data_IF_493941128644
#
_entry.id   IF_493941128644
#
_cell.length_a   1.000
_cell.length_b   1.000
_cell.length_c   1.000
_cell.angle_alpha   90.00
_cell.angle_beta   90.00
_cell.angle_gamma   90.00
#
_symmetry.space_group_name_H-M   'P 1'
#
loop_
_entity.id
_entity.type
_entity.pdbx_description
1 polymer ?
#
# COMPACT_ATOMS: atom_id res chain seq x y z
N UNK A 1 11.65 19.47 -13.90
CA UNK A 1 11.19 18.71 -13.67
C UNK A 1 10.44 18.82 -12.56
N UNK A 2 9.61 18.25 -12.19
CA UNK A 2 8.26 18.49 -10.93
C UNK A 2 8.87 18.22 -9.60
N UNK A 3 8.48 18.67 -8.86
CA UNK A 3 8.62 18.51 -7.04
C UNK A 3 8.28 16.91 -6.92
N UNK A 4 7.40 16.41 -7.41
CA UNK A 4 7.01 14.87 -7.20
C UNK A 4 8.00 13.93 -8.48
N UNK A 5 8.64 14.20 -9.06
CA UNK A 5 9.52 13.53 -9.43
C UNK A 5 10.73 13.62 -8.42
N UNK A 6 11.24 14.76 -8.66
CA UNK A 6 12.30 15.11 -7.24
C UNK A 6 12.12 14.47 -6.19
N UNK A 7 10.91 14.24 -5.78
CA UNK A 7 10.48 13.42 -4.70
C UNK A 7 10.90 12.19 -5.15
N UNK A 8 10.40 11.29 -5.85
CA UNK A 8 10.32 10.00 -6.55
C UNK A 8 11.77 9.34 -6.89
N UNK A 9 12.58 10.19 -7.14
CA UNK A 9 13.73 10.00 -7.71
C UNK A 9 15.02 10.06 -6.21
N UNK A 10 14.63 10.83 -5.25
CA UNK A 10 15.53 10.87 -3.64
C UNK A 10 14.73 9.60 -2.96
N UNK A 11 13.52 9.15 -2.55
CA UNK A 11 12.72 8.38 -2.24
C UNK A 11 13.02 6.65 -2.89
N UNK A 12 12.57 6.66 -4.09
CA UNK A 12 12.36 5.32 -4.61
C UNK A 12 13.42 4.56 -4.64
N UNK A 13 14.82 4.77 -5.12
CA UNK A 13 15.80 4.28 -4.42
C UNK A 13 16.11 3.50 -2.70
N UNK A 14 15.54 4.25 -1.87
CA UNK A 14 15.33 4.12 -0.16
C UNK A 14 14.54 2.89 -0.04
N UNK A 15 13.43 2.91 -0.93
CA UNK A 15 12.46 1.99 -0.84
C UNK A 15 12.59 0.50 -1.44
N UNK A 16 13.28 0.58 -2.67
CA UNK A 16 13.92 -0.10 -3.44
C UNK A 16 14.77 -0.84 -2.71
N UNK A 17 16.04 -0.45 -1.91
CA UNK A 17 16.27 -1.57 -0.94
C UNK A 17 15.87 -1.72 0.17
N UNK A 18 14.62 -1.72 0.84
CA UNK A 18 13.88 -2.08 1.73
C UNK A 18 13.24 -3.78 0.80
N UNK A 19 12.90 -3.54 -0.28
CA UNK A 19 12.51 -4.78 -1.05
C UNK A 19 10.98 -4.64 -1.27
N UNK A 20 10.75 -5.38 -2.38
CA UNK A 20 9.72 -5.14 -2.94
C UNK A 20 8.30 -6.00 -2.09
N UNK A 21 8.64 -6.90 -0.90
CA UNK A 21 8.05 -8.07 -0.19
C UNK A 21 7.74 -6.97 1.03
N UNK A 22 8.49 -6.09 1.53
CA UNK A 22 7.98 -5.06 2.74
C UNK A 22 7.21 -4.12 2.12
N UNK A 23 7.38 -3.54 0.94
CA UNK A 23 6.45 -2.71 0.57
C UNK A 23 4.84 -2.85 0.00
N UNK A 24 4.99 -4.14 -0.30
CA UNK A 24 3.64 -5.22 -0.42
C UNK A 24 3.00 -5.17 0.93
N UNK A 25 4.07 -5.48 2.15
CA UNK A 25 3.29 -5.54 3.48
C UNK A 25 2.80 -4.52 3.95
N UNK A 26 3.29 -3.73 3.75
CA UNK A 26 3.17 -2.18 4.43
C UNK A 26 2.04 -1.74 3.43
N UNK A 27 1.63 -1.90 2.83
CA UNK A 27 0.47 -1.46 1.81
C UNK A 27 -1.05 -2.42 1.89
N UNK A 28 -0.43 -3.56 1.93
CA UNK A 28 -1.28 -4.78 2.91
C UNK A 28 -2.20 -4.00 4.17
N UNK A 29 -0.76 -3.94 5.55
CA UNK A 29 -1.78 -3.56 6.39
C UNK A 29 -2.40 -2.61 5.82
N UNK A 30 -2.02 -1.56 5.05
CA UNK A 30 -2.96 0.02 5.34
C UNK A 30 -4.66 -0.78 4.68
N UNK A 31 -4.51 -1.35 4.11
CA UNK A 31 -6.20 -2.07 3.80
C UNK A 31 -6.12 -2.54 4.77
N UNK A 32 -5.85 -3.72 5.79
CA UNK A 32 -6.49 -4.08 6.38
C UNK A 32 -6.79 -3.32 7.43
N UNK A 33 -5.92 -2.29 7.89
CA UNK A 33 -6.04 -1.81 9.26
C UNK A 33 -7.29 -0.67 8.51
N UNK A 34 -7.34 -0.14 7.96
CA UNK A 34 -8.77 -0.02 6.98
C UNK A 34 -10.01 -0.62 7.29
N UNK A 35 -9.83 -1.69 7.13
CA UNK A 35 -11.20 -2.13 7.38
C UNK A 35 -11.28 -2.51 8.57
N UNK A 36 -10.47 -2.80 9.36
CA UNK A 36 -10.60 -2.58 11.32
C UNK A 36 -11.40 -1.18 11.30
N UNK A 37 -10.49 0.25 11.08
CA UNK A 37 -11.65 0.97 11.29
C UNK A 37 -12.78 1.34 10.91
N UNK A 38 -13.05 1.03 9.69
CA UNK A 38 -14.35 1.24 8.81
C UNK A 38 -15.75 -0.03 9.77
N UNK A 39 -15.15 -1.08 10.17
CA UNK A 39 -15.56 -1.88 10.37
C UNK A 39 -16.15 -1.68 12.18
N UNK A 40 -15.49 -1.14 12.66
CA UNK A 40 -15.88 0.19 14.16
C UNK A 40 -16.84 0.74 14.18
N UNK A 41 -16.29 1.51 12.91
CA UNK A 41 -17.57 2.86 12.84
C UNK A 41 -18.97 2.46 12.27
N UNK A 42 -18.75 1.55 11.64
CA UNK A 42 -20.48 1.10 11.42
C UNK A 42 -20.89 -0.02 12.22
N UNK A 43 -20.77 -0.42 13.34
CA UNK A 43 -20.67 -0.73 14.32
C UNK A 43 -22.10 -0.49 15.18
N UNK A 44 -23.24 -1.14 14.67
CA UNK A 44 -24.60 -0.80 14.82
C UNK A 44 -24.69 -1.73 16.38
N UNK A 45 -23.68 -2.84 16.98
CA UNK A 45 -24.50 -3.58 18.77
C UNK A 45 -23.41 -3.38 19.64
N UNK A 46 -23.71 -3.84 20.67
CA UNK A 46 -23.14 -3.39 21.72
C UNK A 46 -21.84 -4.71 22.03
N UNK A 47 -21.57 -5.32 21.49
CA UNK A 47 -21.17 -6.64 21.60
C UNK A 47 -19.72 -6.26 22.10
N UNK A 48 -18.70 -7.98 22.23
CA UNK A 48 -17.30 -7.60 22.15
C UNK A 48 -16.83 -6.94 20.88
N UNK A 49 -15.38 -6.67 20.86
CA UNK A 49 -14.94 -6.51 20.05
C UNK A 49 -14.00 -7.59 19.25
N UNK A 50 -13.75 -8.27 19.74
CA UNK A 50 -13.33 -9.88 19.82
C UNK A 50 -14.13 -10.38 18.88
N UNK A 51 -15.36 -10.20 19.05
CA UNK A 51 -16.70 -11.04 18.32
C UNK A 51 -16.80 -10.25 16.46
N UNK A 52 -16.72 -9.43 16.68
CA UNK A 52 -16.98 -8.45 15.82
C UNK A 52 -15.16 -9.09 14.94
N UNK A 53 -13.76 -9.21 15.04
CA UNK A 53 -12.85 -8.86 14.69
C UNK A 53 -12.59 -10.99 14.53
N UNK A 54 -13.87 -11.92 15.18
CA UNK A 54 -13.34 -13.27 14.51
C UNK A 54 -14.41 -13.32 13.53
N UNK A 55 -15.34 -12.76 13.91
CA UNK A 55 -16.87 -12.66 12.77
C UNK A 55 -16.37 -13.25 11.30
N UNK A 56 -17.24 -14.19 10.80
CA UNK A 56 -16.64 -14.41 9.37
C UNK A 56 -17.21 -13.66 8.18
N UNK A 57 -17.99 -12.20 8.39
CA UNK A 57 -17.68 -11.59 7.16
C UNK A 57 -17.05 -10.53 7.53
N UNK A 58 -16.33 -10.22 8.80
CA UNK A 58 -15.18 -8.98 9.18
C UNK A 58 -13.82 -10.10 8.53
N UNK A 59 -13.58 -11.49 8.80
CA UNK A 59 -12.51 -12.08 8.15
C UNK A 59 -12.62 -12.35 6.44
N UNK A 60 -13.66 -12.47 6.07
CA UNK A 60 -14.19 -12.69 4.51
C UNK A 60 -13.65 -10.95 3.99
N UNK A 61 -13.85 -9.70 4.54
CA UNK A 61 -14.00 -8.42 4.27
C UNK A 61 -12.41 -8.38 3.96
N UNK A 62 -12.04 -8.76 5.80
CA UNK A 62 -10.44 -8.26 5.61
C UNK A 62 -9.10 -8.94 4.78
N UNK A 63 -9.96 -9.77 4.53
CA UNK A 63 -8.95 -10.92 3.12
C UNK A 63 -9.00 -10.32 1.89
N UNK A 64 -10.41 -9.77 1.43
CA UNK A 64 -10.78 -9.31 0.20
C UNK A 64 -9.75 -8.22 0.05
N UNK A 65 -10.02 -7.21 1.15
CA UNK A 65 -9.09 -6.04 0.89
C UNK A 65 -7.75 -5.87 1.08
N UNK A 66 -7.43 -6.78 1.80
CA UNK A 66 -5.95 -7.11 2.16
C UNK A 66 -5.18 -7.77 0.75
N UNK A 67 -6.32 -8.58 -0.05
CA UNK A 67 -5.66 -8.99 -1.33
C UNK A 67 -5.60 -8.08 -2.65
N UNK A 68 -6.71 -7.29 -2.33
CA UNK A 68 -6.68 -5.63 -2.88
C UNK A 68 -5.64 -4.93 -2.83
N UNK A 69 -5.01 -4.65 -1.63
CA UNK A 69 -3.85 -3.91 -1.34
C UNK A 69 -2.47 -4.44 -2.05
N UNK A 70 -2.81 -5.85 -1.60
CA UNK A 70 -1.06 -6.74 -2.11
C UNK A 70 -1.28 -6.46 -3.99
N UNK A 71 -2.53 -6.36 -4.42
CA UNK A 71 -2.19 -6.17 -6.22
C UNK A 71 -2.38 -4.98 -6.91
N UNK A 72 -3.21 -3.71 -5.68
CA UNK A 72 -2.28 -2.64 -6.15
C UNK A 72 -1.16 -2.18 -5.38
N UNK A 73 -0.54 -2.81 -4.69
CA UNK A 73 1.24 -2.45 -4.02
C UNK A 73 1.76 -3.13 -5.46
N UNK A 74 1.68 -4.25 -5.66
CA UNK A 74 2.42 -4.53 -7.12
C UNK A 74 2.30 -3.69 -8.07
N UNK A 75 1.07 -3.29 -8.64
CA UNK A 75 1.06 -1.96 -9.74
C UNK A 75 1.64 -1.18 -9.70
N UNK A 76 1.47 -0.26 -8.23
CA UNK A 76 2.50 0.76 -8.06
C UNK A 76 3.61 0.52 -7.96
N UNK A 77 4.21 -0.58 -7.36
CA UNK A 77 5.75 -0.79 -7.61
C UNK A 77 6.03 -1.01 -8.88
N UNK A 78 5.61 -1.68 -9.64
CA UNK A 78 5.71 -2.10 -11.07
C UNK A 78 5.99 -0.19 -11.97
N UNK A 79 4.59 0.51 -11.89
CA UNK A 79 4.75 1.80 -12.02
C UNK A 79 5.66 2.48 -11.80
N UNK A 80 5.96 3.29 -10.54
CA UNK A 80 7.24 3.59 -9.93
C UNK A 80 7.95 3.27 -10.38
N UNK A 81 9.28 2.16 -10.58
CA UNK A 81 9.72 1.50 -11.55
C UNK A 81 10.30 1.98 -12.67
N UNK A 82 9.12 1.49 -13.31
CA UNK A 82 9.37 2.19 -14.97
C UNK A 82 9.12 3.93 -15.09
N UNK A 83 8.74 4.70 -13.82
CA UNK A 83 9.21 6.24 -13.86
C UNK A 83 10.59 6.63 -13.26
N UNK A 84 10.81 5.70 -12.45
CA UNK A 84 12.07 5.75 -11.91
C UNK A 84 13.32 6.06 -12.94
N UNK A 85 13.23 4.71 -13.84
CA UNK A 85 14.26 4.66 -14.90
C UNK A 85 13.63 5.59 -15.81
N UNK A 86 12.68 5.86 -16.75
CA UNK A 86 12.74 7.17 -17.31
C UNK A 86 13.04 8.47 -16.54
N UNK A 87 12.70 9.06 -15.55
CA UNK A 87 13.21 9.74 -14.88
C UNK A 87 14.86 10.00 -14.92
N UNK A 88 15.27 8.73 -14.17
CA UNK A 88 17.04 8.83 -14.65
C UNK A 88 17.54 8.85 -15.18
N UNK A 89 17.20 8.53 -16.57
CA UNK A 89 17.56 8.50 -17.77
C UNK A 89 18.05 9.37 -18.29
N UNK A 90 16.88 10.60 -17.96
CA UNK A 90 16.76 12.33 -18.52
C UNK A 90 17.46 12.80 -17.38
N UNK A 91 17.59 12.62 -16.16
CA UNK A 91 18.25 13.10 -15.54
C UNK A 91 19.67 13.45 -15.70
N UNK A 92 20.39 11.73 -16.25
CA UNK A 92 21.69 11.25 -16.65
C UNK A 92 21.47 11.73 -17.95
N UNK A 93 21.07 12.61 -18.47
CA UNK A 93 21.02 13.37 -20.08
C UNK A 93 21.34 14.97 -19.97
N UNK A 94 21.18 15.47 -18.75
CA UNK A 94 21.18 17.16 -18.40
C UNK A 94 21.95 17.47 -17.83
N UNK A 95 22.95 16.19 -17.31
CA UNK A 95 23.90 16.57 -16.49
C UNK A 95 25.49 15.58 -17.07
#
# INVERSE_FOLDING_TARGET
MNAKDKYLLETWPKQQAKGKMMYMVYHALIYGLLVGVISLLFRNDDGPVLDLILSKDYLVKFALFTTIGVIMANYKWRANNKRYEALKQQNDQIN
#
